data_IF_531420162545
#
_entry.id   IF_531420162545
#
_cell.length_a   1.000
_cell.length_b   1.000
_cell.length_c   1.000
_cell.angle_alpha   90.00
_cell.angle_beta   90.00
_cell.angle_gamma   90.00
#
_symmetry.space_group_name_H-M   'P 1'
#
loop_
_entity.id
_entity.type
_entity.pdbx_description
1 polymer ?
#
# COMPACT_ATOMS: atom_id res chain seq x y z
N UNK A 1 -6.39 -18.35 -8.56
CA UNK A 1 -7.77 -18.79 -7.35
C UNK A 1 -8.54 -17.36 -7.25
N UNK A 2 -9.88 -17.48 -7.00
CA UNK A 2 -10.18 -16.28 -6.70
C UNK A 2 -10.87 -16.25 -5.39
N UNK A 3 -11.35 -14.87 -4.31
CA UNK A 3 -11.86 -15.08 -3.10
C UNK A 3 -12.91 -14.14 -3.34
N UNK A 4 -13.43 -14.66 -2.10
CA UNK A 4 -15.15 -14.12 -2.03
C UNK A 4 -15.11 -13.20 -0.50
N UNK A 5 -15.88 -12.16 -0.71
CA UNK A 5 -15.95 -11.33 0.45
C UNK A 5 -17.33 -10.54 0.20
N UNK A 6 -17.62 -9.66 1.27
CA UNK A 6 -18.88 -8.70 1.11
C UNK A 6 -17.97 -7.50 1.46
N UNK A 7 -18.91 -5.89 1.77
CA UNK A 7 -18.54 -4.86 1.94
C UNK A 7 -19.37 -4.41 2.78
N UNK A 8 -19.60 -3.76 3.89
CA UNK A 8 -20.47 -3.53 4.77
C UNK A 8 -20.52 -2.40 5.47
N UNK A 9 -21.44 -2.00 6.27
CA UNK A 9 -21.39 -0.36 6.71
C UNK A 9 -22.39 -0.63 7.86
N UNK A 10 -22.74 0.00 9.01
CA UNK A 10 -23.47 0.80 10.12
C UNK A 10 -25.06 0.06 9.05
N UNK A 11 -25.23 0.12 8.29
CA UNK A 11 -26.52 -0.72 7.84
C UNK A 11 -26.69 -2.38 8.40
N UNK A 12 -25.67 -2.83 8.39
CA UNK A 12 -25.56 -4.24 8.49
C UNK A 12 -25.06 -4.39 10.05
N UNK A 13 -25.66 -3.51 11.22
CA UNK A 13 -25.00 -3.40 12.12
C UNK A 13 -25.21 -4.90 13.25
N UNK A 14 -26.17 -5.93 12.49
CA UNK A 14 -26.61 -6.89 13.36
C UNK A 14 -26.12 -7.84 12.84
N UNK A 15 -25.22 -7.78 11.58
CA UNK A 15 -24.47 -8.62 10.72
C UNK A 15 -23.16 -9.63 11.99
N UNK A 16 -23.33 -10.85 12.10
CA UNK A 16 -22.40 -11.25 12.62
C UNK A 16 -21.31 -12.07 11.36
N UNK A 17 -20.16 -11.41 11.65
CA UNK A 17 -19.03 -12.27 10.55
C UNK A 17 -19.08 -13.49 10.73
N UNK A 18 -19.37 -14.41 11.69
CA UNK A 18 -18.92 -15.90 11.69
C UNK A 18 -19.82 -16.15 10.61
N UNK A 19 -21.09 -16.17 10.38
CA UNK A 19 -21.74 -16.22 9.25
C UNK A 19 -20.95 -16.15 8.08
N UNK A 20 -20.97 -15.01 7.51
CA UNK A 20 -19.83 -14.79 6.08
C UNK A 20 -18.79 -15.63 6.40
N UNK A 21 -17.90 -15.92 7.31
CA UNK A 21 -16.60 -16.56 7.21
C UNK A 21 -17.30 -18.17 6.63
N UNK A 22 -18.60 -18.82 7.36
CA UNK A 22 -19.14 -19.86 7.34
C UNK A 22 -19.97 -19.96 5.60
N UNK A 23 -19.84 -18.67 5.17
CA UNK A 23 -20.09 -18.68 3.68
C UNK A 23 -19.77 -18.51 2.70
N UNK A 24 -18.23 -18.81 3.39
CA UNK A 24 -16.91 -18.93 2.50
C UNK A 24 -16.37 -17.50 1.86
N UNK A 25 -16.64 -16.55 3.06
CA UNK A 25 -16.13 -14.81 3.06
C UNK A 25 -15.10 -15.04 3.25
N UNK A 26 -13.78 -14.90 2.72
CA UNK A 26 -12.06 -14.72 2.67
C UNK A 26 -11.75 -13.05 3.32
N UNK A 27 -12.73 -12.35 2.48
CA UNK A 27 -12.17 -11.20 2.72
C UNK A 27 -13.86 -10.29 3.24
N UNK A 28 -13.46 -9.33 4.56
CA UNK A 28 -14.52 -8.20 4.14
C UNK A 28 -14.10 -7.07 3.93
N UNK A 29 -14.55 -5.56 3.48
CA UNK A 29 -14.34 -4.19 3.16
C UNK A 29 -15.21 -3.34 4.25
N UNK A 30 -14.80 -2.89 4.60
CA UNK A 30 -15.66 -2.26 6.16
C UNK A 30 -15.81 -0.50 5.72
N UNK A 31 -17.06 0.39 5.95
CA UNK A 31 -17.19 1.78 5.85
C UNK A 31 -16.01 2.38 6.74
N UNK A 32 -15.32 3.17 6.74
CA UNK A 32 -14.30 3.59 7.72
C UNK A 32 -15.23 5.14 7.96
N UNK A 33 -14.95 5.75 6.69
CA UNK A 33 -15.78 7.34 6.83
C UNK A 33 -16.30 7.96 5.61
N UNK A 34 -17.20 9.24 5.67
CA UNK A 34 -17.97 10.04 4.60
C UNK A 34 -17.82 10.95 4.63
N UNK A 35 -17.78 11.57 3.61
CA UNK A 35 -17.40 13.26 3.85
C UNK A 35 -15.96 14.10 4.59
N UNK A 36 -16.16 14.72 5.09
CA UNK A 36 -14.90 15.46 6.05
C UNK A 36 -15.14 15.39 7.67
N UNK A 37 -16.13 14.48 8.13
CA UNK A 37 -16.42 14.57 9.76
C UNK A 37 -17.12 13.46 10.62
N UNK A 38 -17.60 12.20 8.89
CA UNK A 38 -18.40 11.35 9.59
C UNK A 38 -17.42 9.94 9.50
N UNK A 39 -17.78 9.41 10.68
CA UNK A 39 -17.31 7.66 11.33
C UNK A 39 -17.91 6.93 11.56
N UNK A 40 -17.83 6.18 10.57
CA UNK A 40 -19.07 4.54 10.92
C UNK A 40 -18.89 4.24 11.69
N UNK A 41 -19.86 3.90 12.66
CA UNK A 41 -19.90 3.85 14.11
C UNK A 41 -19.43 2.11 14.22
N UNK A 42 -19.39 0.68 13.57
CA UNK A 42 -19.50 0.07 13.00
C UNK A 42 -18.10 -0.78 12.65
N UNK A 43 -17.37 0.27 12.44
CA UNK A 43 -16.40 0.22 11.83
C UNK A 43 -14.92 -0.41 12.64
N UNK A 44 -14.57 -0.26 13.83
CA UNK A 44 -13.97 -1.14 14.50
C UNK A 44 -14.44 -2.32 15.16
N UNK A 45 -15.65 -2.49 15.22
CA UNK A 45 -16.65 -3.67 15.72
C UNK A 45 -16.56 -4.90 14.33
N UNK A 46 -16.76 -4.45 13.00
CA UNK A 46 -15.79 -5.45 11.77
C UNK A 46 -14.66 -6.07 11.85
N UNK A 47 -13.86 -4.86 11.97
CA UNK A 47 -12.65 -5.04 11.90
C UNK A 47 -11.60 -5.92 13.29
N UNK A 48 -12.25 -6.00 14.12
CA UNK A 48 -11.91 -6.61 15.35
C UNK A 48 -12.47 -7.87 14.62
N UNK A 49 -13.91 -8.31 14.23
CA UNK A 49 -14.75 -9.48 14.25
C UNK A 49 -13.79 -10.26 13.00
N UNK A 50 -13.54 -9.61 11.95
CA UNK A 50 -12.39 -10.22 10.85
C UNK A 50 -11.38 -10.28 11.73
N UNK A 51 -10.63 -9.87 12.06
CA UNK A 51 -9.31 -10.62 12.57
C UNK A 51 -9.33 -11.51 13.15
N UNK A 52 -9.75 -11.64 14.05
CA UNK A 52 -10.25 -13.07 14.97
C UNK A 52 -10.62 -14.00 14.01
N UNK A 53 -11.41 -13.57 12.93
CA UNK A 53 -11.57 -14.79 12.19
C UNK A 53 -10.91 -14.95 10.84
N UNK A 54 -9.90 -14.72 11.23
CA UNK A 54 -8.81 -14.38 9.81
C UNK A 54 -9.08 -14.27 8.33
N UNK A 55 -9.72 -13.31 8.76
CA UNK A 55 -10.47 -12.77 7.43
C UNK A 55 -9.34 -11.41 6.38
N UNK A 56 -9.11 -11.27 5.56
CA UNK A 56 -8.97 -10.10 5.23
C UNK A 56 -9.46 -9.15 5.60
N UNK A 57 -8.98 -7.94 5.23
CA UNK A 57 -9.58 -6.77 5.63
C UNK A 57 -9.63 -5.15 4.67
N UNK A 58 -10.75 -4.76 4.52
CA UNK A 58 -10.51 -3.16 3.58
C UNK A 58 -11.48 -2.18 4.04
N UNK A 59 -10.81 -1.21 4.30
CA UNK A 59 -11.77 0.07 4.53
C UNK A 59 -11.69 0.98 3.80
N UNK A 60 -12.85 1.39 3.87
CA UNK A 60 -13.54 2.82 2.61
C UNK A 60 -13.66 3.91 3.15
N UNK A 61 -13.37 4.98 2.61
CA UNK A 61 -14.39 5.96 2.71
C UNK A 61 -15.23 6.39 1.31
N UNK A 62 -16.40 6.84 1.94
CA UNK A 62 -17.40 7.15 1.35
C UNK A 62 -17.25 8.53 0.23
N UNK A 63 -16.77 8.90 -0.72
CA UNK A 63 -16.91 10.22 -1.30
C UNK A 63 -18.13 11.22 -1.07
N UNK A 64 -18.43 12.25 -0.22
CA UNK A 64 -19.39 13.15 -0.11
C UNK A 64 -19.28 14.75 -1.27
N UNK A 65 -18.29 14.01 -1.79
CA UNK A 65 -17.80 15.56 -2.71
C UNK A 65 -17.45 16.91 -2.40
N UNK A 66 -17.24 16.85 -1.00
CA UNK A 66 -16.64 18.45 -0.45
C UNK A 66 -14.98 18.21 -0.83
N UNK A 67 -14.23 19.13 -0.05
CA UNK A 67 -13.10 19.46 -0.52
C UNK A 67 -12.17 18.09 -0.41
N UNK A 68 -11.47 17.69 -1.63
CA UNK A 68 -10.78 16.47 -1.77
C UNK A 68 -9.66 15.78 -1.03
N UNK A 69 -8.85 16.81 -0.65
CA UNK A 69 -7.98 17.41 0.16
C UNK A 69 -8.43 16.71 1.79
N UNK A 70 -9.83 17.37 1.98
CA UNK A 70 -10.45 17.44 3.68
C UNK A 70 -10.68 15.96 3.67
N UNK A 71 -11.43 15.44 2.48
CA UNK A 71 -12.06 13.95 2.92
C UNK A 71 -10.87 12.83 2.79
N UNK A 72 -9.81 13.62 2.36
CA UNK A 72 -8.55 12.69 1.98
C UNK A 72 -7.97 12.93 3.77
N UNK A 73 -8.08 13.51 3.95
CA UNK A 73 -7.16 14.11 5.47
C UNK A 73 -8.02 13.52 6.78
N UNK A 74 -9.49 13.40 6.45
CA UNK A 74 -10.10 12.45 7.38
C UNK A 74 -10.11 11.46 7.01
N UNK A 75 -10.40 11.06 6.37
CA UNK A 75 -9.96 9.10 6.01
C UNK A 75 -8.36 9.18 6.81
N UNK A 76 -8.02 9.51 6.12
CA UNK A 76 -6.19 8.78 6.34
C UNK A 76 -6.29 9.49 8.26
N UNK A 77 -6.69 10.25 8.70
CA UNK A 77 -6.43 10.53 10.19
C UNK A 77 -7.39 9.54 10.85
N UNK A 78 -8.64 8.68 10.70
CA UNK A 78 -9.58 7.91 11.30
C UNK A 78 -9.04 6.41 10.79
N UNK A 79 -7.64 6.20 9.80
CA UNK A 79 -7.36 4.99 9.48
C UNK A 79 -6.13 4.43 9.39
N UNK A 80 -5.34 5.41 10.08
CA UNK A 80 -3.79 5.21 10.19
C UNK A 80 -3.34 4.31 10.62
N UNK A 81 -3.63 3.67 12.22
CA UNK A 81 -3.25 2.74 12.44
C UNK A 81 -3.93 1.38 12.16
N UNK A 82 -4.55 1.33 10.61
CA UNK A 82 -4.58 0.13 10.02
C UNK A 82 -4.34 0.11 8.76
N UNK A 83 -3.34 1.50 8.13
CA UNK A 83 -2.36 0.98 6.88
C UNK A 83 -1.30 0.17 7.21
N UNK A 84 -1.09 -0.83 6.48
CA UNK A 84 -0.53 -1.82 6.38
C UNK A 84 -0.54 -3.22 6.77
N UNK A 85 -2.14 -3.03 7.26
CA UNK A 85 -2.66 -4.31 7.75
C UNK A 85 -4.19 -4.43 7.02
N UNK A 86 -4.94 -3.14 6.29
CA UNK A 86 -6.03 -2.91 5.43
C UNK A 86 -5.90 -2.41 4.77
N UNK A 87 -6.69 -3.36 3.18
CA UNK A 87 -6.92 -1.94 1.86
C UNK A 87 -7.25 -0.85 2.11
N UNK A 88 -6.67 0.13 1.79
CA UNK A 88 -7.20 1.60 1.48
C UNK A 88 -8.32 1.50 0.59
N UNK A 89 -9.25 2.22 1.01
CA UNK A 89 -10.09 2.58 -0.53
C UNK A 89 -11.06 3.75 -0.78
N UNK A 90 -10.72 4.43 -1.95
CA UNK A 90 -11.98 5.33 -2.39
C UNK A 90 -13.14 4.57 -3.00
N UNK A 91 -14.24 4.92 -1.88
CA UNK A 91 -15.26 4.72 -3.00
C UNK A 91 -16.15 6.07 -3.49
N UNK A 92 -16.43 5.78 -4.52
CA UNK A 92 -16.60 7.06 -5.63
C UNK A 92 -17.90 6.88 -6.48
N UNK A 93 -18.70 7.12 -5.91
CA UNK A 93 -20.20 7.52 -6.74
C UNK A 93 -21.13 7.86 -6.57
N UNK A 94 -20.44 9.36 -6.19
CA UNK A 94 -20.95 10.26 -6.63
C UNK A 94 -20.68 11.63 -7.70
N UNK A 95 -21.76 12.63 -8.27
CA UNK A 95 -21.37 12.79 -9.61
C UNK A 95 -20.72 14.85 -8.96
N UNK A 96 -19.63 14.67 -9.27
CA UNK A 96 -18.92 16.10 -8.28
C UNK A 96 -18.67 16.68 -8.76
N UNK A 97 -19.11 16.81 -10.25
CA UNK A 97 -18.81 17.82 -11.48
C UNK A 97 -19.29 19.28 -11.26
N UNK A 98 -18.81 19.52 -10.25
CA UNK A 98 -19.07 20.82 -9.61
C UNK A 98 -17.95 22.03 -10.15
N UNK A 99 -18.50 23.23 -10.08
CA UNK A 99 -17.36 24.41 -10.65
C UNK A 99 -16.49 24.46 -9.49
N UNK A 100 -16.72 24.16 -8.29
CA UNK A 100 -16.18 24.28 -7.25
C UNK A 100 -14.47 23.55 -7.34
N UNK A 101 -15.01 22.11 -7.30
CA UNK A 101 -14.16 21.28 -6.99
C UNK A 101 -13.05 20.31 -8.72
N UNK A 102 -13.86 20.89 -9.72
CA UNK A 102 -13.77 19.90 -11.19
C UNK A 102 -14.21 19.11 -11.39
N UNK A 103 -14.17 18.72 -12.39
CA UNK A 103 -14.56 17.11 -13.05
C UNK A 103 -14.18 15.82 -12.06
N UNK A 104 -14.83 15.06 -12.08
CA UNK A 104 -14.90 14.10 -11.06
C UNK A 104 -13.86 13.19 -11.36
N UNK A 105 -12.86 13.22 -12.46
CA UNK A 105 -11.42 13.07 -12.64
C UNK A 105 -10.71 13.36 -11.57
N UNK A 106 -10.68 15.07 -11.79
CA UNK A 106 -9.50 15.95 -10.93
C UNK A 106 -10.21 16.07 -9.33
N UNK A 107 -11.35 15.17 -9.19
CA UNK A 107 -11.63 15.66 -7.80
C UNK A 107 -11.12 13.77 -7.42
N UNK A 108 -11.14 13.06 -7.88
CA UNK A 108 -10.31 11.50 -7.88
C UNK A 108 -8.50 11.86 -7.77
N UNK A 109 -8.44 12.80 -8.62
CA UNK A 109 -7.11 12.76 -8.39
C UNK A 109 -5.96 13.53 -7.57
N UNK A 110 -7.14 14.76 -7.26
CA UNK A 110 -6.89 15.60 -5.64
C UNK A 110 -6.54 14.22 -4.65
N UNK A 111 -7.65 13.62 -4.43
CA UNK A 111 -8.06 13.15 -3.34
C UNK A 111 -6.74 11.94 -2.87
N UNK A 112 -6.83 11.14 -4.39
CA UNK A 112 -5.63 10.22 -4.30
C UNK A 112 -4.82 10.58 -4.00
N UNK A 113 -4.00 11.81 -4.70
CA UNK A 113 -2.78 12.84 -4.48
C UNK A 113 -2.23 13.07 -3.08
N UNK A 114 -3.63 13.67 -2.20
CA UNK A 114 -3.30 13.88 -0.81
C UNK A 114 -3.35 12.63 0.48
N UNK A 115 -4.16 11.78 -0.26
CA UNK A 115 -4.19 10.26 0.61
C UNK A 115 -2.46 9.54 0.43
N UNK A 116 -2.07 9.63 -0.65
CA UNK A 116 -0.86 9.28 -1.04
C UNK A 116 0.27 10.08 -0.44
N UNK A 117 0.52 11.73 -0.17
CA UNK A 117 0.82 12.10 0.48
C UNK A 117 0.92 11.66 2.40
N UNK A 118 0.33 11.38 2.72
CA UNK A 118 -0.04 11.10 4.29
C UNK A 118 0.15 9.67 4.20
N UNK A 119 -0.19 8.59 3.64
CA UNK A 119 -0.01 7.50 3.65
C UNK A 119 1.34 7.01 3.28
N UNK A 120 1.50 7.67 2.09
CA UNK A 120 2.65 7.03 1.15
C UNK A 120 2.24 5.24 0.57
N UNK A 121 0.91 5.62 0.38
CA UNK A 121 -0.09 4.60 -0.33
C UNK A 121 -1.05 4.62 -1.17
N UNK A 122 -1.25 4.49 -2.50
CA UNK A 122 -2.31 4.17 -3.68
C UNK A 122 -3.19 3.84 -2.62
N UNK A 123 -4.47 4.20 -2.94
CA UNK A 123 -5.92 3.24 -1.94
C UNK A 123 -6.49 2.69 -3.61
N UNK A 124 -7.20 1.72 -3.36
CA UNK A 124 -7.80 1.28 -4.15
C UNK A 124 -9.00 2.39 -4.85
N UNK A 125 -9.40 2.48 -5.86
CA UNK A 125 -10.45 3.04 -6.53
C UNK A 125 -11.80 2.03 -6.72
N UNK A 126 -13.25 2.35 -5.78
CA UNK A 126 -14.03 2.12 -6.21
C UNK A 126 -15.05 2.50 -6.79
N UNK A 127 -15.58 2.35 -8.23
CA UNK A 127 -16.44 3.10 -8.97
C UNK A 127 -17.68 2.17 -9.22
N UNK A 128 -18.78 2.98 -9.74
CA UNK A 128 -19.12 1.62 -11.13
C UNK A 128 -18.98 2.30 -12.34
N UNK A 129 -19.68 1.43 -13.26
CA UNK A 129 -18.58 1.36 -15.03
C UNK A 129 -19.17 2.75 -15.66
N UNK A 130 -19.56 3.87 -14.94
CA UNK A 130 -20.04 5.41 -15.60
C UNK A 130 -19.02 6.09 -15.94
N UNK A 131 -18.05 5.66 -14.21
CA UNK A 131 -16.82 6.50 -14.31
C UNK A 131 -15.82 6.13 -15.26
N UNK A 132 -15.30 4.55 -15.43
CA UNK A 132 -14.55 4.42 -16.24
C UNK A 132 -13.78 4.84 -17.71
N UNK A 133 -15.17 5.33 -18.42
CA UNK A 133 -14.65 6.34 -19.28
C UNK A 133 -14.00 8.07 -19.18
N UNK A 134 -14.83 8.10 -17.95
CA UNK A 134 -13.88 9.47 -17.42
C UNK A 134 -12.46 9.81 -16.86
N UNK A 135 -12.32 7.88 -16.56
CA UNK A 135 -10.72 8.18 -15.93
C UNK A 135 -10.08 7.46 -17.44
N UNK A 136 -9.79 7.51 -18.64
CA UNK A 136 -9.20 7.27 -19.67
C UNK A 136 -8.02 7.79 -19.85
N UNK A 137 -7.88 9.01 -19.64
CA UNK A 137 -6.20 9.68 -19.17
C UNK A 137 -6.14 10.06 -17.88
N UNK A 138 -6.49 9.40 -16.96
CA UNK A 138 -6.20 9.57 -15.91
C UNK A 138 -4.84 9.07 -14.99
N UNK A 139 -4.01 9.49 -14.38
CA UNK A 139 -2.64 8.62 -14.01
C UNK A 139 -3.14 7.62 -12.65
N UNK A 140 -4.32 7.99 -12.20
CA UNK A 140 -5.05 7.22 -11.29
C UNK A 140 -5.11 5.83 -11.89
N UNK A 141 -5.47 5.41 -13.28
CA UNK A 141 -5.75 4.32 -13.65
C UNK A 141 -4.27 2.96 -13.14
N UNK A 142 -3.78 3.97 -13.79
CA UNK A 142 -1.72 3.12 -13.22
C UNK A 142 -1.25 2.97 -11.58
N UNK A 143 -2.04 3.60 -11.18
CA UNK A 143 -1.65 3.54 -9.64
C UNK A 143 -2.42 3.08 -8.85
N UNK A 144 -3.82 3.13 -9.02
CA UNK A 144 -4.97 2.94 -7.98
C UNK A 144 -5.95 1.49 -8.82
N UNK A 145 -5.62 0.54 -7.70
CA UNK A 145 -5.88 -0.81 -8.77
C UNK A 145 -7.55 -0.64 -8.18
N UNK A 146 -8.07 -1.54 -9.63
CA UNK A 146 -9.77 -1.40 -9.27
C UNK A 146 -10.43 -1.87 -8.96
N UNK A 147 -11.08 -1.39 -7.81
CA UNK A 147 -12.43 -2.21 -7.16
C UNK A 147 -14.05 -2.05 -8.04
N UNK A 148 -14.33 -2.72 -9.40
CA UNK A 148 -15.65 -2.20 -10.06
C UNK A 148 -16.86 -2.77 -9.53
N UNK A 149 -17.87 -1.92 -9.41
CA UNK A 149 -19.13 -2.37 -8.72
C UNK A 149 -19.92 -2.55 -10.38
N UNK A 150 -20.57 -3.25 -10.64
CA UNK A 150 -21.57 -3.94 -11.91
C UNK A 150 -22.42 -4.89 -11.67
N UNK A 151 -23.26 -5.14 -12.00
CA UNK A 151 -24.39 -5.78 -11.55
C UNK A 151 -24.99 -6.60 -12.88
N UNK A 152 -24.89 -7.36 -13.53
CA UNK A 152 -25.16 -7.90 -15.15
C UNK A 152 -26.89 -8.02 -14.69
N UNK A 153 -27.00 -9.05 -13.91
CA UNK A 153 -28.29 -9.89 -13.42
C UNK A 153 -28.35 -9.16 -11.33
N UNK A 154 -30.00 -9.67 -11.21
CA UNK A 154 -29.56 -10.35 -9.45
C UNK A 154 -29.04 -11.24 -9.10
N UNK A 155 -27.61 -11.10 -8.19
CA UNK A 155 -27.50 -12.41 -8.15
C UNK A 155 -27.75 -12.88 -6.53
N UNK A 156 -27.85 -13.17 -6.27
CA UNK A 156 -28.61 -14.01 -4.49
C UNK A 156 -27.98 -14.64 -4.17
N UNK A 157 -26.37 -15.70 -4.86
CA UNK A 157 -25.62 -16.51 -4.19
C UNK A 157 -24.42 -15.74 -5.17
N UNK A 158 -23.00 -16.99 -4.64
CA UNK A 158 -22.15 -16.38 -5.34
C UNK A 158 -22.19 -17.35 -7.00
N UNK A 159 -21.37 -16.36 -7.85
CA UNK A 159 -21.25 -16.54 -8.98
C UNK A 159 -19.75 -16.76 -9.56
N UNK A 160 -19.94 -18.19 -10.61
CA UNK A 160 -18.41 -18.26 -11.53
C UNK A 160 -18.91 -17.53 -12.86
N UNK A 161 -19.87 -16.49 -13.13
CA UNK A 161 -19.73 -15.31 -14.27
C UNK A 161 -18.11 -14.76 -14.33
N UNK A 162 -17.75 -14.50 -15.64
CA UNK A 162 -17.16 -13.45 -16.18
C UNK A 162 -17.06 -12.01 -15.38
N UNK A 163 -16.26 -11.60 -15.21
CA UNK A 163 -16.46 -10.06 -15.09
C UNK A 163 -16.60 -9.52 -16.23
N UNK A 164 -17.30 -8.14 -15.81
CA UNK A 164 -17.65 -6.85 -17.02
C UNK A 164 -16.26 -6.42 -17.57
N UNK A 165 -16.73 -5.74 -18.54
CA UNK A 165 -15.01 -4.93 -18.97
C UNK A 165 -14.71 -4.00 -18.17
N UNK A 166 -13.53 -3.76 -18.31
CA UNK A 166 -13.28 -2.51 -16.95
C UNK A 166 -11.91 -1.82 -17.29
N UNK A 167 -11.82 -1.70 -18.60
CA UNK A 167 -11.04 -0.74 -19.31
C UNK A 167 -11.84 0.52 -19.14
N UNK A 168 -10.60 1.80 -18.70
CA UNK A 168 -9.07 1.68 -18.83
C UNK A 168 -8.24 0.65 -18.16
N UNK A 169 -8.49 0.61 -17.14
CA UNK A 169 -7.50 -0.30 -16.69
C UNK A 169 -7.42 -2.12 -16.62
N UNK A 170 -5.90 -2.20 -17.15
CA UNK A 170 -5.21 -3.49 -17.25
C UNK A 170 -5.36 -4.67 -16.25
N UNK A 171 -6.00 -4.39 -14.83
CA UNK A 171 -6.35 -5.50 -14.37
C UNK A 171 -7.62 -4.85 -13.37
N UNK A 172 -8.86 -5.99 -13.22
CA UNK A 172 -9.61 -6.00 -12.31
C UNK A 172 -9.09 -6.13 -11.12
N UNK A 173 -9.45 -5.91 -10.17
CA UNK A 173 -8.91 -6.41 -8.63
C UNK A 173 -9.75 -7.15 -7.75
N UNK A 174 -11.04 -6.33 -7.76
CA UNK A 174 -12.34 -6.61 -7.20
C UNK A 174 -13.27 -6.34 -8.01
N UNK A 175 -14.26 -7.12 -7.80
CA UNK A 175 -15.53 -6.97 -8.74
C UNK A 175 -16.36 -7.20 -7.63
N UNK A 176 -17.32 -5.69 -7.08
CA UNK A 176 -18.96 -6.02 -6.73
C UNK A 176 -19.97 -6.04 -7.72
N UNK A 177 -20.33 -7.88 -7.87
CA UNK A 177 -21.13 -8.45 -8.19
C UNK A 177 -22.70 -8.27 -8.16
N UNK A 178 -23.36 -7.92 -6.91
CA UNK A 178 -24.53 -7.76 -6.58
C UNK A 178 -24.98 -6.82 -5.13
N UNK A 179 -26.13 -6.38 -4.68
CA UNK A 179 -26.18 -5.50 -3.38
C UNK A 179 -27.43 -6.91 -2.89
N UNK A 180 -27.24 -7.90 -3.34
CA UNK A 180 -28.12 -8.84 -3.10
C UNK A 180 -27.76 -10.25 -2.65
N UNK A 181 -26.57 -10.16 -2.00
CA UNK A 181 -26.28 -11.74 -1.75
C UNK A 181 -26.84 -12.20 -0.22
N UNK A 182 -27.43 -13.36 -0.68
CA UNK A 182 -28.05 -13.82 1.14
C UNK A 182 -26.89 -15.18 0.76
N UNK A 183 -26.63 -15.11 2.57
CA UNK A 183 -25.90 -16.19 2.85
C UNK A 183 -27.14 -16.82 4.25
N UNK A 184 -26.63 -18.04 4.37
CA UNK A 184 -27.35 -18.67 6.09
C UNK A 184 -27.11 -17.87 7.22
N UNK A 185 -28.26 -17.81 8.20
CA UNK A 185 -27.51 -16.87 9.12
C UNK A 185 -28.46 -15.38 9.29
N UNK A 186 -27.98 -15.16 7.87
CA UNK A 186 -28.52 -13.40 7.90
C UNK A 186 -29.42 -13.40 6.91
N UNK A 187 -30.65 -12.23 7.39
CA UNK A 187 -31.65 -12.55 6.53
C UNK A 187 -31.75 -11.11 5.75
N UNK A 188 -30.89 -10.32 5.69
CA UNK A 188 -30.28 -8.70 5.22
C UNK A 188 -29.67 -9.21 3.62
N UNK A 189 -30.19 -8.26 2.42
CA UNK A 189 -29.28 -8.68 1.48
C UNK A 189 -28.06 -7.69 1.94
N UNK A 190 -26.81 -8.57 1.20
CA UNK A 190 -25.67 -7.71 1.55
C UNK A 190 -25.02 -7.67 0.13
N UNK A 191 -23.83 -6.64 0.03
CA UNK A 191 -23.20 -6.72 -0.94
C UNK A 191 -22.11 -7.88 -1.21
N UNK A 192 -21.76 -8.51 -2.21
CA UNK A 192 -21.49 -9.75 -2.65
C UNK A 192 -20.18 -8.97 -3.71
N UNK A 193 -18.62 -9.71 -3.45
CA UNK A 193 -17.42 -9.22 -4.04
C UNK A 193 -16.58 -10.30 -4.24
N UNK A 194 -15.67 -10.37 -5.46
CA UNK A 194 -15.30 -11.36 -6.11
C UNK A 194 -13.93 -10.87 -6.06
N UNK A 195 -12.25 -10.80 -5.46
CA UNK A 195 -11.33 -10.76 -5.37
C UNK A 195 -10.70 -11.33 -6.37
N UNK A 196 -9.74 -11.07 -7.53
CA UNK A 196 -8.92 -11.30 -8.77
C UNK A 196 -7.85 -11.26 -8.31
N UNK A 197 -7.38 -11.48 -7.41
CA UNK A 197 -6.19 -11.30 -6.89
C UNK A 197 -5.94 -12.26 -5.62
N UNK A 198 -4.57 -12.79 -5.19
CA UNK A 198 -4.19 -13.68 -4.02
C UNK A 198 -4.12 -13.03 -2.68
N UNK A 199 -4.61 -13.75 -1.68
CA UNK A 199 -4.17 -13.33 -0.17
C UNK A 199 -2.88 -12.50 0.16
N UNK A 200 -1.72 -12.91 -0.73
CA UNK A 200 -0.22 -12.61 -0.55
C UNK A 200 -0.47 -10.84 -1.43
N UNK A 201 -1.31 -10.84 -2.60
CA UNK A 201 -1.25 -9.47 -3.28
C UNK A 201 -2.18 -8.77 -2.49
N UNK A 202 -3.23 -9.03 -1.83
CA UNK A 202 -3.89 -8.36 -0.70
C UNK A 202 -2.95 -7.85 -0.04
N UNK A 203 -2.50 -8.46 1.31
CA UNK A 203 -1.22 -8.05 1.89
C UNK A 203 -0.75 -7.14 1.37
N UNK A 204 0.16 -7.49 0.26
CA UNK A 204 0.71 -5.95 -0.59
C UNK A 204 0.59 -5.06 -0.84
N UNK A 205 -0.77 -5.14 -1.45
CA UNK A 205 -1.34 -3.58 -1.42
C UNK A 205 -1.92 -2.78 -0.30
N UNK A 206 -2.30 -3.94 0.88
CA UNK A 206 -2.80 -3.27 2.20
C UNK A 206 -1.23 -2.65 2.82
N UNK A 207 -0.36 -2.75 2.00
CA UNK A 207 1.19 -2.46 2.38
C UNK A 207 1.61 -3.12 4.15
N UNK A 208 1.16 -4.54 4.46
CA UNK A 208 1.63 -5.48 5.04
C UNK A 208 2.91 -5.69 4.17
N UNK A 209 3.81 -6.63 5.39
CA UNK A 209 5.35 -6.88 4.96
C UNK A 209 5.17 -6.76 3.51
N UNK A 210 5.93 -5.86 2.78
CA UNK A 210 6.36 -6.32 1.35
C UNK A 210 7.31 -7.82 1.67
N UNK A 211 6.89 -8.81 1.54
CA UNK A 211 7.22 -9.65 0.38
C UNK A 211 8.03 -8.82 -0.67
N UNK A 212 8.85 -7.92 -0.76
CA UNK A 212 9.73 -7.88 -1.77
C UNK A 212 9.26 -9.23 -2.39
N UNK A 213 9.33 -9.33 -3.33
CA UNK A 213 9.05 -9.85 -4.73
C UNK A 213 10.90 -9.57 -4.63
N UNK A 214 11.51 -11.31 -4.81
CA UNK A 214 12.67 -10.67 -3.99
C UNK A 214 13.15 -11.01 -5.72
N UNK A 215 13.40 -9.54 -6.01
CA UNK A 215 14.35 -8.90 -6.18
C UNK A 215 15.38 -8.60 -5.14
N UNK A 216 16.21 -9.57 -5.07
CA UNK A 216 17.33 -10.38 -4.40
C UNK A 216 17.64 -8.09 -3.64
N UNK A 217 17.48 -7.62 -2.85
CA UNK A 217 18.32 -6.41 -2.99
C UNK A 217 19.63 -6.74 -3.24
N UNK A 218 20.31 -5.75 -3.81
CA UNK A 218 21.61 -5.82 -4.13
C UNK A 218 22.32 -5.75 -2.90
N UNK A 219 23.35 -6.82 -2.72
CA UNK A 219 24.08 -6.78 -1.07
C UNK A 219 24.43 -5.51 -1.13
N UNK A 220 24.72 -4.65 -0.20
CA UNK A 220 25.65 -3.44 -0.02
C UNK A 220 26.98 -3.60 -0.45
N UNK A 221 27.58 -3.24 -1.12
CA UNK A 221 29.15 -3.61 -1.42
C UNK A 221 30.27 -2.49 -1.16
N UNK A 222 31.29 -2.82 -1.12
CA UNK A 222 32.35 -1.88 -0.74
C UNK A 222 32.44 -1.06 -1.50
N UNK A 223 31.74 -0.88 -3.42
CA UNK A 223 31.61 0.29 -3.60
C UNK A 223 30.31 1.07 -3.87
N UNK A 224 29.37 0.66 -2.75
CA UNK A 224 28.35 1.89 -2.49
C UNK A 224 28.60 2.62 -1.45
N UNK A 225 29.51 1.60 -0.41
CA UNK A 225 30.35 2.79 0.49
C UNK A 225 30.78 3.72 0.35
N UNK A 226 31.70 3.60 -0.80
CA UNK A 226 32.45 4.69 -1.71
C UNK A 226 31.64 5.66 -2.50
N UNK A 227 30.58 5.26 -2.96
CA UNK A 227 29.74 6.59 -3.65
C UNK A 227 29.22 7.20 -2.39
N UNK A 228 28.81 6.58 -1.54
CA UNK A 228 28.26 7.49 -0.50
C UNK A 228 28.95 8.35 0.19
N UNK A 229 29.76 8.05 0.28
CA UNK A 229 31.22 8.68 1.50
C UNK A 229 31.68 9.51 0.09
N UNK A 230 31.89 9.45 -1.02
CA UNK A 230 31.84 10.26 -1.59
C UNK A 230 30.85 11.55 -2.41
N UNK A 231 29.69 11.48 -1.61
CA UNK A 231 28.51 12.65 -2.04
C UNK A 231 27.92 12.13 -3.31
N UNK A 232 28.22 10.97 -4.06
CA UNK A 232 27.26 10.84 -5.40
C UNK A 232 26.18 10.69 -5.57
N UNK A 233 25.89 10.18 -4.56
CA UNK A 233 24.18 9.95 -4.08
C UNK A 233 23.63 11.10 -3.44
N UNK A 234 23.82 12.32 -2.82
CA UNK A 234 23.46 13.58 -2.09
C UNK A 234 23.07 12.78 -0.89
N UNK A 235 22.22 13.24 -0.07
CA UNK A 235 21.98 13.01 1.34
C UNK A 235 20.06 12.99 1.45
N UNK A 236 20.21 12.56 3.21
CA UNK A 236 18.58 12.38 3.24
C UNK A 236 17.81 11.76 2.19
N UNK A 237 16.66 12.33 1.98
CA UNK A 237 15.60 11.67 0.74
C UNK A 237 15.78 11.28 -0.21
N UNK A 238 16.64 12.47 -0.74
CA UNK A 238 17.34 11.94 -1.81
C UNK A 238 18.19 10.74 -2.29
N UNK A 239 19.13 10.67 -1.23
CA UNK A 239 19.94 9.55 -1.38
C UNK A 239 19.22 8.08 -1.16
N UNK A 240 18.01 7.99 0.02
CA UNK A 240 17.38 6.91 -0.04
C UNK A 240 16.38 6.77 -0.98
N UNK A 241 16.13 7.38 -2.11
CA UNK A 241 15.41 7.31 -3.28
C UNK A 241 16.16 6.65 -4.21
N UNK A 242 17.32 7.34 -4.45
CA UNK A 242 18.76 7.03 -5.48
C UNK A 242 18.71 5.49 -4.89
N UNK A 243 19.05 4.81 -4.21
CA UNK A 243 19.80 3.91 -3.28
C UNK A 243 18.54 2.71 -3.48
N UNK A 244 17.02 2.94 -3.41
CA UNK A 244 16.07 2.24 -3.59
C UNK A 244 15.85 1.52 -5.21
N UNK A 245 16.24 2.90 -5.99
CA UNK A 245 16.21 2.69 -7.52
C UNK A 245 17.00 2.12 -8.25
N UNK A 246 18.49 2.31 -7.30
CA UNK A 246 19.26 1.21 -8.20
C UNK A 246 19.60 -0.64 -7.49
N UNK A 247 18.58 -0.73 -6.67
CA UNK A 247 17.81 -1.77 -6.42
C UNK A 247 18.66 -2.09 -4.79
N UNK A 248 19.25 -1.30 -4.27
CA UNK A 248 19.26 -1.68 -2.52
C UNK A 248 18.65 -1.15 -1.21
N UNK A 249 19.01 -1.91 -0.49
CA UNK A 249 17.94 -1.31 1.04
C UNK A 249 19.35 -0.25 1.82
N UNK A 250 18.53 0.91 1.70
CA UNK A 250 18.93 2.06 2.35
C UNK A 250 19.55 1.88 3.96
N UNK A 251 18.95 1.45 4.44
CA UNK A 251 18.75 1.23 5.70
C UNK A 251 20.09 0.24 6.21
N UNK A 252 20.18 -0.95 5.03
CA UNK A 252 21.45 -1.49 5.14
C UNK A 252 22.56 -1.21 4.66
N UNK A 253 22.67 -0.56 3.36
CA UNK A 253 23.68 0.53 2.51
C UNK A 253 24.01 1.60 4.11
N UNK A 254 23.45 2.12 5.23
CA UNK A 254 23.96 3.03 5.66
C UNK A 254 24.49 2.14 7.03
N UNK A 255 23.86 1.11 7.26
CA UNK A 255 24.57 0.10 8.39
C UNK A 255 26.06 -0.26 7.67
N UNK A 256 26.22 -0.79 6.74
CA UNK A 256 27.42 -1.08 6.00
C UNK A 256 28.62 0.27 6.14
N UNK A 257 27.90 1.29 6.03
CA UNK A 257 28.75 2.60 5.90
C UNK A 257 29.13 2.52 7.06
N UNK A 258 28.44 3.08 7.77
CA UNK A 258 28.54 2.73 9.70
C UNK A 258 29.77 2.15 10.02
N UNK A 259 29.60 0.57 9.55
CA UNK A 259 30.79 -0.34 10.00
C UNK A 259 32.10 -0.19 9.19
N UNK A 260 32.18 0.63 7.98
CA UNK A 260 33.52 1.56 7.67
C UNK A 260 34.34 2.42 8.40
N UNK A 261 33.27 3.53 8.74
CA UNK A 261 33.66 4.34 9.62
C UNK A 261 34.02 3.91 10.96
N UNK A 262 33.51 2.60 11.56
CA UNK A 262 34.38 2.28 12.71
C UNK A 262 35.23 1.50 12.34
N UNK A 263 35.95 0.74 11.42
CA UNK A 263 36.94 0.23 11.45
C UNK A 263 38.53 1.17 10.98
N UNK A 264 37.68 2.34 9.97
CA UNK A 264 38.47 3.60 10.23
C UNK A 264 39.03 4.03 11.42
N UNK A 265 38.11 4.62 11.78
CA UNK A 265 38.64 4.84 13.54
C UNK A 265 39.66 3.91 14.08
N UNK A 266 39.41 2.74 14.13
CA UNK A 266 39.99 1.83 14.58
C UNK A 266 41.35 1.87 13.89
N UNK A 267 41.83 2.04 12.66
CA UNK A 267 42.73 2.42 12.04
C UNK A 267 43.40 3.41 12.34
N UNK A 268 43.05 4.63 12.28
CA UNK A 268 43.57 5.62 13.18
C UNK A 268 44.15 5.89 13.98
N UNK A 269 43.59 5.00 15.15
CA UNK A 269 44.34 4.68 16.71
C UNK A 269 44.92 3.51 16.18
N UNK A 270 45.83 3.17 15.21
CA UNK A 270 47.17 2.27 14.87
C UNK A 270 46.20 0.66 15.32
N UNK A 271 45.69 0.66 15.51
CA UNK A 271 44.81 -0.90 15.49
C UNK A 271 45.48 -2.01 14.34
N UNK A 272 45.66 -1.92 13.43
CA UNK A 272 45.97 -2.60 12.16
C UNK A 272 47.39 -1.96 11.62
N UNK A 273 48.31 -1.54 12.28
CA UNK A 273 49.36 -1.24 11.52
C UNK A 273 49.58 -0.57 10.74
N UNK A 274 50.28 -0.29 9.64
CA UNK A 274 50.83 0.69 8.35
C UNK A 274 51.08 -0.44 7.33
N UNK A 275 51.20 0.58 6.52
CA UNK A 275 51.21 -0.32 5.06
C UNK A 275 50.48 -1.32 4.99
N UNK A 276 51.52 -2.34 4.30
CA UNK A 276 51.49 -3.71 3.72
C UNK A 276 50.38 -4.31 4.45
N UNK A 277 51.05 -4.39 6.20
CA UNK A 277 50.38 -4.71 6.75
C UNK A 277 48.90 -4.80 7.18
N UNK A 278 48.61 -3.33 7.41
CA UNK A 278 47.06 -2.82 7.64
C UNK A 278 46.54 -3.42 6.18
N UNK A 279 47.03 -3.25 5.27
CA UNK A 279 46.11 -3.86 3.78
C UNK A 279 45.92 -5.28 4.04
N UNK A 280 46.81 -6.56 4.67
CA UNK A 280 46.76 -7.69 4.99
C UNK A 280 45.53 -7.95 5.96
N UNK A 281 45.42 -7.18 7.00
CA UNK A 281 45.08 -7.30 7.91
C UNK A 281 43.34 -6.75 7.98
N UNK A 282 42.80 -6.16 7.06
CA UNK A 282 41.56 -5.36 6.74
C UNK A 282 40.96 -6.10 5.77
N UNK A 283 41.42 -6.85 5.10
CA UNK A 283 41.28 -7.63 3.63
C UNK A 283 40.99 -9.21 4.15
N UNK A 284 41.55 -9.92 5.26
CA UNK A 284 41.10 -10.32 5.88
C UNK A 284 40.02 -10.43 6.81
N UNK A 285 39.85 -9.76 7.11
CA UNK A 285 38.83 -9.39 7.96
C UNK A 285 37.59 -8.93 7.13
N UNK A 286 37.92 -8.94 5.24
CA UNK A 286 36.39 -8.66 4.72
C UNK A 286 36.43 -7.43 4.08
N UNK A 287 37.16 -6.52 4.44
CA UNK A 287 36.71 -5.00 4.32
C UNK A 287 37.87 -4.46 3.18
N UNK A 288 37.29 -3.43 2.18
CA UNK A 288 37.98 -3.28 0.97
C UNK A 288 38.82 -2.31 1.54
N UNK A 289 40.14 -2.80 1.30
CA UNK A 289 41.41 -1.44 1.52
C UNK A 289 41.16 0.07 1.39
N UNK A 290 41.09 -0.03 -0.15
CA UNK A 290 40.99 1.29 -0.50
C UNK A 290 39.70 2.01 -0.20
N UNK A 291 39.20 1.79 0.04
CA UNK A 291 37.72 2.20 0.30
C UNK A 291 37.65 2.69 1.94
N UNK A 292 38.32 1.77 2.87
CA UNK A 292 38.72 2.31 4.10
C UNK A 292 39.67 3.28 4.09
N UNK A 293 40.57 3.13 3.83
CA UNK A 293 41.68 4.49 3.47
C UNK A 293 40.78 5.65 3.20
N UNK A 294 39.93 5.18 2.32
CA UNK A 294 39.01 6.86 1.33
C UNK A 294 38.26 7.21 2.91
N UNK A 295 37.55 6.76 3.68
CA UNK A 295 37.17 7.20 5.01
C UNK A 295 37.90 7.57 5.86
N UNK A 296 39.04 6.82 6.06
CA UNK A 296 40.60 7.17 7.18
C UNK A 296 40.53 9.03 6.16
N UNK A 297 41.08 9.17 4.87
CA UNK A 297 41.15 10.49 4.78
C UNK A 297 40.20 11.48 5.30
N UNK A 298 38.82 10.94 4.88
CA UNK A 298 37.68 11.84 5.04
C UNK A 298 37.85 12.05 6.49
N UNK A 299 38.11 11.05 7.70
CA UNK A 299 38.33 11.65 8.82
C UNK A 299 39.61 12.36 9.59
N UNK A 300 40.51 12.47 8.75
CA UNK A 300 41.56 13.04 9.05
C UNK A 300 42.14 14.56 8.09
N UNK A 301 41.02 14.74 7.56
CA UNK A 301 41.56 15.90 6.29
C UNK A 301 40.93 16.71 5.53
#
# INVERSE_FOLDING_TARGET
>A
MVMRGIDISHWKSDLNLQHAKKAGCEFVIVKATQGTSYKDATRTKFILQAQNLGMLTGMFHFAAGYNPESEATHFYNTVKSHIGKSLMILDYEINCDSKIYGSNRQWIERFVTKFYQLANRYPLLYCDSRYLSQMKSSWVVDKCPLWLARYPKRYRTWTNDKPPAYAPWNKLTIWQFTSSLRIEGYTGDLDGNIAYITANEWENLAGGKTQQTANKTKKPTAQIVSNIVSNKYGAGAKRKRILTELGYNPTECQKLVNEYYSIANKVIKGKYGTGADRKKALEKLGYNYAVVQQVVNILVG
#
